data_IF_225861487455
#
_entry.id   IF_225861487455
#
_cell.length_a   1.000
_cell.length_b   1.000
_cell.length_c   1.000
_cell.angle_alpha   90.00
_cell.angle_beta   90.00
_cell.angle_gamma   90.00
#
_symmetry.space_group_name_H-M   'P 1'
#
loop_
_entity.id
_entity.type
_entity.pdbx_description
1 polymer ?
#
# COMPACT_ATOMS: atom_id res chain seq x y z
N UNK A 1 -29.35 -5.27 15.95
CA UNK A 1 -28.62 -4.00 16.40
C UNK A 1 -27.32 -4.88 16.12
N UNK A 2 -26.32 -3.79 15.27
CA UNK A 2 -24.60 -3.81 15.65
C UNK A 2 -23.99 -5.53 15.25
N UNK A 3 -23.92 -5.46 13.82
CA UNK A 3 -22.22 -5.66 13.27
C UNK A 3 -21.54 -4.86 12.32
N UNK A 4 -21.64 -3.78 12.88
CA UNK A 4 -21.18 -2.44 12.39
C UNK A 4 -20.47 -2.30 10.51
N UNK A 5 -21.81 -1.37 10.16
CA UNK A 5 -21.45 -0.78 8.69
C UNK A 5 -20.12 -0.39 8.85
N UNK A 6 -19.83 0.26 10.09
CA UNK A 6 -18.06 0.67 10.46
C UNK A 6 -17.08 -0.56 10.75
N UNK A 7 -17.79 -1.75 10.55
CA UNK A 7 -16.16 -2.65 10.45
C UNK A 7 -16.11 -2.41 8.87
N UNK A 8 -16.79 -2.62 8.14
CA UNK A 8 -16.63 -2.57 6.62
C UNK A 8 -15.51 -1.43 6.07
N UNK A 9 -15.89 -0.22 6.59
CA UNK A 9 -15.29 0.86 6.76
C UNK A 9 -13.82 1.16 7.35
N UNK A 10 -14.05 0.46 8.35
CA UNK A 10 -12.74 0.32 9.53
C UNK A 10 -11.79 -0.95 8.41
N UNK A 11 -12.00 -1.81 7.77
CA UNK A 11 -11.15 -2.85 6.99
C UNK A 11 -10.85 -2.18 6.16
N UNK A 12 -11.53 -1.51 5.21
CA UNK A 12 -11.31 -0.53 3.78
C UNK A 12 -10.24 0.36 4.59
N UNK A 13 -10.47 1.72 5.22
CA UNK A 13 -9.97 2.26 5.46
C UNK A 13 -8.37 2.02 5.93
N UNK A 14 -8.87 0.69 6.78
CA UNK A 14 -7.43 -0.25 7.51
C UNK A 14 -6.41 -0.78 6.67
N UNK A 15 -7.31 -1.69 5.53
CA UNK A 15 -6.53 -1.99 4.55
C UNK A 15 -5.96 -0.93 3.42
N UNK A 16 -6.44 0.56 2.89
CA UNK A 16 -5.91 1.43 2.79
C UNK A 16 -4.83 2.02 3.49
N UNK A 17 -4.95 2.31 4.71
CA UNK A 17 -3.92 2.18 5.25
C UNK A 17 -2.65 2.34 5.55
N UNK A 18 -2.81 0.45 6.05
CA UNK A 18 -1.94 -0.38 6.11
C UNK A 18 -0.89 -0.30 4.69
N UNK A 19 -1.60 -0.40 4.07
CA UNK A 19 -0.43 -0.49 2.41
C UNK A 19 -0.23 0.68 1.58
N UNK A 20 -0.96 2.07 2.46
CA UNK A 20 -0.96 3.68 2.50
C UNK A 20 -0.98 3.74 0.83
N UNK A 21 -1.67 2.90 0.06
CA UNK A 21 -2.52 3.15 -1.18
C UNK A 21 -3.60 4.24 -1.17
N UNK A 22 -3.05 5.79 -1.77
CA UNK A 22 -4.47 6.20 -1.77
C UNK A 22 -5.02 6.32 -3.17
N UNK A 23 -5.88 6.73 -3.62
CA UNK A 23 -6.34 7.06 -4.43
C UNK A 23 -7.12 7.97 -4.86
N UNK A 24 -6.78 9.44 -5.12
CA UNK A 24 -7.69 10.95 -5.31
C UNK A 24 -7.70 11.53 -6.33
N UNK A 25 -9.19 11.55 -7.06
CA UNK A 25 -9.34 12.42 -8.31
C UNK A 25 -8.51 11.50 -9.61
N UNK A 26 -8.55 10.00 -9.07
CA UNK A 26 -7.40 9.78 -10.60
C UNK A 26 -5.89 9.71 -10.47
N UNK A 27 -5.48 10.18 -9.39
CA UNK A 27 -3.87 9.88 -8.54
C UNK A 27 -3.93 9.23 -8.22
N UNK A 28 -2.86 8.11 -7.94
CA UNK A 28 -2.50 7.02 -7.26
C UNK A 28 -1.41 7.64 -6.27
N UNK A 29 -1.29 7.70 -5.20
CA UNK A 29 -0.18 7.95 -4.38
C UNK A 29 0.03 7.16 -3.67
N UNK A 30 1.23 5.77 -3.50
CA UNK A 30 1.51 5.04 -2.81
C UNK A 30 2.53 5.24 -1.63
N UNK A 31 1.65 5.76 -0.48
CA UNK A 31 3.06 5.48 0.75
C UNK A 31 2.70 4.37 1.26
N UNK A 32 4.46 3.40 1.47
CA UNK A 32 4.02 1.90 1.90
C UNK A 32 4.35 2.52 3.50
N UNK A 33 3.56 1.75 4.34
CA UNK A 33 3.61 2.01 5.91
C UNK A 33 3.13 0.30 6.35
N UNK A 34 3.41 -0.78 5.39
CA UNK A 34 3.19 -2.36 5.95
C UNK A 34 4.21 -2.27 7.45
N UNK A 35 3.58 -2.96 8.12
CA UNK A 35 4.18 -3.39 9.31
C UNK A 35 5.49 -4.52 9.38
N UNK A 36 6.45 -4.14 10.01
CA UNK A 36 8.01 -4.84 10.08
C UNK A 36 7.72 -6.35 9.69
N UNK A 37 7.06 -6.99 9.93
CA UNK A 37 7.13 -8.39 9.86
C UNK A 37 6.32 -8.95 8.93
N UNK A 38 5.93 -8.09 7.90
CA UNK A 38 5.35 -8.66 6.71
C UNK A 38 6.37 -7.64 5.37
N UNK A 39 6.96 -9.35 4.65
CA UNK A 39 7.80 -9.15 3.66
C UNK A 39 7.27 -8.49 1.94
N UNK A 40 6.02 -8.89 2.21
CA UNK A 40 5.50 -8.16 0.50
C UNK A 40 3.96 -8.11 0.77
N UNK A 41 3.23 -7.37 0.51
CA UNK A 41 1.80 -6.53 0.60
C UNK A 41 1.50 -6.93 -1.19
N UNK A 42 0.46 -7.60 -1.71
CA UNK A 42 -0.48 -7.19 -2.87
C UNK A 42 -1.61 -6.48 -2.83
N UNK A 43 -2.26 -5.15 -3.54
CA UNK A 43 -3.11 -4.81 -3.37
C UNK A 43 -3.76 -4.39 -4.79
N UNK A 44 -5.03 -4.86 -4.83
CA UNK A 44 -5.35 -4.78 -5.99
C UNK A 44 -6.71 -4.06 -6.40
N UNK A 45 -6.96 -3.17 -6.86
CA UNK A 45 -8.20 -1.93 -7.22
C UNK A 45 -8.62 -1.96 -8.58
N UNK A 46 -9.99 -1.58 -8.09
CA UNK A 46 -10.53 -1.73 -9.61
C UNK A 46 -11.20 0.26 -9.70
N UNK A 47 -10.28 1.06 -10.35
CA UNK A 47 -10.77 2.26 -10.76
C UNK A 47 -11.23 2.17 -11.85
N UNK A 48 -12.51 3.29 -12.40
CA UNK A 48 -13.18 3.57 -13.78
C UNK A 48 -12.90 2.39 -14.71
N UNK A 49 -13.41 0.92 -14.08
CA UNK A 49 -13.01 -0.25 -15.13
C UNK A 49 -11.65 -1.08 -15.12
N UNK A 50 -10.68 -0.05 -14.66
CA UNK A 50 -8.99 -0.84 -14.97
C UNK A 50 -8.88 -1.00 -13.77
N UNK A 51 -8.53 -2.36 -14.18
CA UNK A 51 -7.61 -2.82 -12.71
C UNK A 51 -6.34 -2.44 -12.16
N UNK A 52 -5.79 -2.35 -11.61
CA UNK A 52 -5.09 -1.13 -10.49
C UNK A 52 -4.12 -2.64 -10.11
N UNK A 53 -3.17 -3.20 -10.33
CA UNK A 53 -2.13 -3.98 -8.83
C UNK A 53 -1.31 -3.02 -8.59
N UNK A 54 -1.07 -2.85 -6.98
CA UNK A 54 0.15 -2.63 -6.05
C UNK A 54 0.92 -3.70 -5.46
N UNK A 55 2.08 -3.88 -5.96
CA UNK A 55 2.82 -4.57 -4.99
C UNK A 55 3.83 -4.12 -4.53
N UNK A 56 3.59 -3.91 -3.10
CA UNK A 56 4.44 -3.70 -2.37
C UNK A 56 5.86 -4.46 -1.38
N UNK A 57 7.13 -4.34 -2.21
CA UNK A 57 7.66 -5.30 -1.25
C UNK A 57 9.11 -4.92 -0.80
N UNK A 58 9.59 -5.36 0.42
CA UNK A 58 10.74 -4.90 1.00
C UNK A 58 12.12 -4.93 0.71
N UNK A 59 12.67 -3.72 0.69
CA UNK A 59 13.88 -3.90 -0.44
C UNK A 59 14.86 -4.73 0.32
N UNK A 60 14.72 -5.35 1.21
CA UNK A 60 15.52 -6.82 1.66
C UNK A 60 14.68 -8.42 1.23
N UNK A 61 13.68 -8.23 0.61
CA UNK A 61 13.14 -9.08 -0.22
C UNK A 61 13.08 -9.14 -1.86
N UNK A 62 13.26 -8.30 -2.82
CA UNK A 62 13.18 -7.55 -3.33
C UNK A 62 13.95 -6.28 -4.04
N UNK A 63 15.28 -6.18 -4.29
CA UNK A 63 16.10 -5.57 -4.82
C UNK A 63 15.60 -4.52 -6.07
N UNK A 64 14.69 -5.19 -7.03
CA UNK A 64 14.22 -4.82 -8.25
C UNK A 64 12.63 -5.44 -8.52
N UNK A 65 12.12 -4.48 -9.16
CA UNK A 65 10.99 -4.53 -9.76
C UNK A 65 11.21 -5.52 -10.47
N UNK A 66 9.47 -6.92 -10.79
CA UNK A 66 9.30 -7.94 -11.18
C UNK A 66 9.20 -7.18 -12.72
N UNK A 67 9.19 -8.55 -13.99
CA UNK A 67 8.76 -8.46 -15.16
C UNK A 67 7.08 -8.29 -15.37
N UNK A 68 7.13 -7.10 -16.11
CA UNK A 68 5.77 -6.55 -16.03
C UNK A 68 5.21 -5.23 -15.05
N UNK A 69 5.93 -4.96 -14.07
CA UNK A 69 5.69 -4.72 -13.17
C UNK A 69 6.38 -3.00 -13.44
N UNK A 70 5.85 -1.80 -13.18
CA UNK A 70 7.09 -0.67 -13.72
C UNK A 70 6.93 0.36 -11.73
N UNK A 71 8.25 0.19 -11.89
CA UNK A 71 8.55 1.02 -10.57
C UNK A 71 8.30 2.41 -10.20
N UNK A 72 7.64 2.18 -8.43
CA UNK A 72 7.70 4.01 -8.65
C UNK A 72 7.78 3.70 -7.08
N UNK A 73 8.48 4.89 -6.96
CA UNK A 73 9.29 6.03 -5.93
C UNK A 73 8.08 5.51 -4.53
N UNK A 74 8.53 5.20 -3.37
CA UNK A 74 7.54 5.36 -2.00
C UNK A 74 7.22 6.90 -1.90
N UNK A 75 6.04 7.58 -2.11
CA UNK A 75 5.49 8.64 -1.78
C UNK A 75 5.35 9.05 -3.30
N UNK A 76 5.53 8.67 -4.61
CA UNK A 76 5.25 9.33 -5.36
C UNK A 76 4.04 9.17 -5.80
N UNK A 77 3.62 10.37 -6.65
CA UNK A 77 2.78 10.36 -7.50
C UNK A 77 1.97 10.07 -8.82
N UNK A 78 1.03 9.31 -9.09
CA UNK A 78 1.23 8.76 -10.72
C UNK A 78 -0.36 9.04 -11.13
N UNK A 79 -0.58 9.93 -11.84
CA UNK A 79 -1.51 10.00 -12.94
C UNK A 79 -2.06 9.01 -13.53
N UNK A 80 -2.95 8.70 -13.40
CA UNK A 80 -3.84 6.86 -13.72
C UNK A 80 -4.46 7.57 -15.31
N UNK A 81 -4.29 8.57 -15.61
CA UNK A 81 -3.98 9.39 -17.23
C UNK A 81 -3.56 9.00 -18.13
N UNK A 82 -1.99 8.84 -17.38
CA UNK A 82 -1.46 9.05 -18.29
C UNK A 82 -0.48 7.30 -18.64
N UNK A 83 -1.45 6.66 -18.19
CA UNK A 83 -1.52 4.94 -18.10
C UNK A 83 -2.28 4.32 -19.27
N UNK A 84 -2.51 3.68 -19.64
CA UNK A 84 -4.10 2.99 -20.55
C UNK A 84 -3.54 1.32 -20.14
N UNK A 85 -4.90 0.81 -20.15
CA UNK A 85 -4.45 -0.41 -20.02
C UNK A 85 -4.49 -1.22 -18.50
N UNK A 86 -4.50 -2.61 -18.29
CA UNK A 86 -3.82 -3.25 -16.43
C UNK A 86 -2.82 -2.75 -15.94
N UNK A 87 -2.51 -1.74 -14.88
CA UNK A 87 -1.75 -1.25 -14.90
C UNK A 87 -0.92 -1.80 -13.35
N UNK A 88 -0.04 -2.50 -13.66
CA UNK A 88 0.72 -2.82 -12.53
C UNK A 88 1.92 -2.31 -11.97
N UNK A 89 1.84 -2.07 -10.88
CA UNK A 89 3.44 -1.39 -9.79
C UNK A 89 3.98 -1.86 -9.10
N UNK A 90 5.29 -1.61 -9.18
CA UNK A 90 5.93 -2.31 -7.52
C UNK A 90 6.82 -1.21 -6.84
N UNK A 91 6.53 -1.25 -5.69
CA UNK A 91 6.84 -0.27 -5.08
C UNK A 91 7.82 -0.56 -3.73
N UNK A 92 9.05 -0.08 -4.13
CA UNK A 92 10.40 -0.58 -2.47
C UNK A 92 9.66 -0.48 -1.71
N UNK A 93 9.36 -0.72 -0.07
CA UNK A 93 9.63 -0.61 1.00
C UNK A 93 10.89 -0.11 1.54
N UNK A 94 11.53 0.40 1.66
CA UNK A 94 12.66 1.14 2.37
C UNK A 94 12.67 0.42 3.61
N UNK A 95 13.43 0.03 4.28
CA UNK A 95 13.71 -0.76 5.58
C UNK A 95 13.47 1.19 6.57
N UNK A 96 12.21 1.41 6.57
CA UNK A 96 12.02 2.32 7.83
C UNK A 96 12.28 1.91 8.86
N UNK A 97 13.09 2.65 10.00
CA UNK A 97 13.32 2.18 11.31
C UNK A 97 12.13 2.16 12.11
N UNK A 98 12.35 1.34 13.08
CA UNK A 98 11.16 0.80 13.72
C UNK A 98 10.36 1.54 13.92
N UNK A 99 9.20 1.71 13.89
CA UNK A 99 7.85 2.45 14.00
C UNK A 99 7.79 2.28 15.64
N UNK A 100 8.37 3.23 16.71
CA UNK A 100 8.37 3.05 17.76
C UNK A 100 7.03 2.81 18.56
N UNK A 101 6.99 1.66 19.31
CA UNK A 101 5.64 0.92 19.79
C UNK A 101 5.85 1.81 20.95
N UNK A 102 4.24 2.93 20.78
CA UNK A 102 4.40 3.42 22.30
C UNK A 102 4.18 2.79 23.55
N UNK A 103 4.68 2.77 24.24
CA UNK A 103 5.26 1.71 25.29
C UNK A 103 4.16 1.03 26.26
N UNK A 104 4.08 -0.12 25.96
CA UNK A 104 4.11 -1.01 27.21
C UNK A 104 4.78 -0.54 28.77
N UNK A 105 3.78 0.13 28.72
CA UNK A 105 4.09 0.75 30.29
C UNK A 105 4.24 -0.59 31.37
N UNK A 106 5.32 -0.54 31.67
CA UNK A 106 5.68 -1.28 33.35
C UNK A 106 4.93 -1.41 33.94
N UNK A 107 4.14 -2.28 34.87
CA UNK A 107 3.84 -2.64 36.25
C UNK A 107 4.17 -3.38 37.21
N UNK A 108 4.99 -3.09 37.76
CA UNK A 108 5.44 -3.59 38.79
C UNK A 108 4.72 -4.67 39.39
#
# INVERSE_FOLDING_TARGET
>A
SWYTGAAGWLLRASVESLCGVRLTDGLLRVKPCLPPHWPEARVRLMQHGRRIEVLLQRAAVAKAAPAGYQALAAGETLALSDLDGELRLWVAIPETAPARVPGSVETI
#
